data_IF_145027939196
#
_entry.id   IF_145027939196
#
_cell.length_a   1.000
_cell.length_b   1.000
_cell.length_c   1.000
_cell.angle_alpha   90.00
_cell.angle_beta   90.00
_cell.angle_gamma   90.00
#
_symmetry.space_group_name_H-M   'P 1'
#
loop_
_entity.id
_entity.type
_entity.pdbx_description
1 polymer ?
#
# COMPACT_ATOMS: atom_id res chain seq x y z
N UNK A 1 3.73 9.84 -8.06
CA UNK A 1 2.76 10.04 -7.29
C UNK A 1 3.35 10.34 -6.21
N UNK A 2 2.53 10.04 -4.66
CA UNK A 2 2.70 10.18 -3.35
C UNK A 2 2.92 8.98 -3.06
N UNK A 3 4.40 8.94 -2.16
CA UNK A 3 4.93 7.77 -1.40
C UNK A 3 4.99 7.82 0.80
N UNK A 4 4.55 7.45 1.07
CA UNK A 4 4.78 7.05 2.64
C UNK A 4 6.07 6.67 2.44
N UNK A 5 6.74 6.39 3.48
CA UNK A 5 8.24 5.78 4.39
C UNK A 5 6.70 4.93 5.78
N UNK A 6 6.72 3.56 5.68
CA UNK A 6 6.92 2.67 6.67
C UNK A 6 7.48 1.69 7.47
N UNK A 7 7.61 1.84 8.60
CA UNK A 7 8.55 0.40 9.25
C UNK A 7 7.86 -0.50 8.77
N UNK A 8 8.47 -1.83 8.63
CA UNK A 8 8.31 -3.13 9.19
C UNK A 8 8.32 -3.76 10.45
N UNK A 9 7.17 -4.31 10.61
CA UNK A 9 6.33 -4.86 9.86
C UNK A 9 5.14 -4.58 8.99
N UNK A 10 4.83 -3.23 9.65
CA UNK A 10 3.44 -2.40 9.16
C UNK A 10 3.35 -2.54 7.69
N UNK A 11 4.77 -1.98 6.72
CA UNK A 11 4.30 -1.57 5.74
C UNK A 11 3.90 -3.03 4.98
N UNK A 12 4.55 -4.23 5.46
CA UNK A 12 3.80 -5.15 4.80
C UNK A 12 2.49 -5.35 5.13
N UNK A 13 2.23 -5.78 6.22
CA UNK A 13 0.64 -5.68 6.80
C UNK A 13 -0.52 -4.89 6.42
N UNK A 14 -0.18 -3.37 6.05
CA UNK A 14 -0.89 -2.50 5.07
C UNK A 14 -1.37 -3.23 3.27
N UNK A 15 -0.15 -3.30 2.45
CA UNK A 15 -0.18 -4.00 1.36
C UNK A 15 -0.40 -5.23 1.28
N UNK A 16 -0.78 -6.32 2.41
CA UNK A 16 -1.58 -7.46 1.94
C UNK A 16 -2.94 -7.66 2.90
N UNK A 17 -3.74 -6.32 2.82
CA UNK A 17 -4.94 -5.91 3.31
C UNK A 17 -4.72 -6.26 4.65
N UNK A 18 -4.12 -6.49 5.80
CA UNK A 18 -4.10 -6.95 7.19
C UNK A 18 -4.82 -6.13 8.19
N UNK A 19 -3.46 -5.17 7.68
CA UNK A 19 -3.54 -3.69 8.76
C UNK A 19 -4.38 -2.36 7.53
N UNK A 20 -5.73 -1.87 8.65
CA UNK A 20 -6.41 -0.89 7.88
C UNK A 20 -6.80 0.34 8.15
N UNK A 21 -5.42 0.52 9.03
CA UNK A 21 -5.14 1.66 10.07
C UNK A 21 -3.74 2.28 9.73
N UNK A 22 -3.21 3.55 9.52
CA UNK A 22 -2.39 4.05 9.84
C UNK A 22 -2.11 4.54 10.83
N UNK A 23 -1.33 4.65 12.24
CA UNK A 23 -0.97 5.51 13.24
C UNK A 23 -0.62 6.79 12.88
N UNK A 24 -0.85 8.44 13.40
CA UNK A 24 0.05 9.06 13.20
C UNK A 24 -0.59 10.41 14.77
N UNK A 25 0.66 10.57 15.05
CA UNK A 25 0.43 11.71 15.82
C UNK A 25 0.26 13.56 15.44
N UNK A 26 0.02 13.50 13.86
CA UNK A 26 -0.78 14.29 12.97
C UNK A 26 -1.78 13.92 11.74
N UNK A 27 -2.96 14.93 11.89
CA UNK A 27 -3.97 14.36 10.94
C UNK A 27 -3.39 14.22 9.41
N UNK A 28 -4.64 13.52 8.29
CA UNK A 28 -4.17 13.46 7.52
C UNK A 28 -3.93 14.53 6.69
N UNK A 29 -3.45 15.31 5.72
CA UNK A 29 -3.38 16.50 5.19
C UNK A 29 -4.83 16.14 4.08
N UNK A 30 -5.92 16.68 3.96
CA UNK A 30 -6.84 16.77 3.47
C UNK A 30 -6.80 16.48 1.71
N UNK A 31 -5.84 16.93 1.08
CA UNK A 31 -5.29 16.99 -0.49
C UNK A 31 -5.05 15.02 -0.35
N UNK A 32 -4.80 14.43 0.52
CA UNK A 32 -4.40 13.22 0.39
C UNK A 32 -5.70 12.25 0.46
N UNK A 33 -6.86 12.65 0.71
CA UNK A 33 -8.21 11.81 1.58
C UNK A 33 -8.59 11.34 0.19
N UNK A 34 -8.95 10.34 -0.17
CA UNK A 34 -9.61 10.09 -1.29
C UNK A 34 -8.46 9.83 -2.47
N UNK A 35 -7.56 9.78 -1.95
CA UNK A 35 -6.04 9.32 -2.63
C UNK A 35 -5.40 8.21 -1.97
N UNK A 36 -4.78 8.00 -3.55
CA UNK A 36 -3.66 6.73 -3.61
C UNK A 36 -2.44 7.30 -3.03
N UNK A 37 -1.48 6.18 -2.30
CA UNK A 37 0.20 6.72 -2.29
C UNK A 37 0.18 5.19 -1.98
N UNK A 38 1.23 5.99 -2.57
CA UNK A 38 2.54 4.09 -2.73
C UNK A 38 2.82 4.32 -0.94
N UNK A 39 3.53 3.14 -0.46
CA UNK A 39 3.83 2.23 0.60
C UNK A 39 5.30 2.01 0.14
N UNK A 40 6.26 2.84 0.71
CA UNK A 40 7.19 2.46 0.95
C UNK A 40 7.84 2.24 2.02
N UNK A 41 8.51 0.77 2.45
CA UNK A 41 9.45 0.11 3.22
C UNK A 41 10.69 0.54 3.83
N UNK A 42 10.19 1.07 5.06
CA UNK A 42 11.64 1.85 5.47
C UNK A 42 13.41 0.61 5.80
N UNK A 43 14.30 1.13 5.41
CA UNK A 43 15.86 0.39 5.48
C UNK A 43 15.41 0.10 6.80
N UNK A 44 15.66 0.36 7.78
CA UNK A 44 15.70 -0.51 9.13
C UNK A 44 13.84 -0.77 9.76
N UNK A 45 14.20 -1.87 9.81
CA UNK A 45 12.65 -2.53 10.41
C UNK A 45 12.52 -2.50 11.91
N UNK A 46 11.53 -2.68 12.51
CA UNK A 46 11.32 -2.49 14.00
C UNK A 46 12.16 -3.78 14.62
N UNK A 47 12.32 -3.62 15.90
CA UNK A 47 13.39 -4.70 16.07
C UNK A 47 12.33 -5.26 16.83
N UNK A 48 12.00 -6.94 16.32
CA UNK A 48 11.01 -7.78 17.50
C UNK A 48 11.26 -8.81 18.08
N UNK A 49 11.77 -8.27 19.31
CA UNK A 49 12.78 -9.59 20.18
C UNK A 49 11.88 -10.85 20.44
N UNK A 50 10.24 -10.37 20.52
CA UNK A 50 9.33 -11.69 20.55
C UNK A 50 7.95 -10.98 19.67
N UNK A 51 6.72 -11.35 19.74
CA UNK A 51 5.35 -11.48 18.70
C UNK A 51 4.84 -10.23 19.71
N UNK A 52 5.02 -10.35 20.51
CA UNK A 52 3.78 -9.75 22.28
C UNK A 52 4.93 -8.65 22.33
N UNK A 53 6.20 -7.99 21.70
CA UNK A 53 6.57 -6.47 21.77
C UNK A 53 5.89 -5.08 21.09
N UNK A 54 5.42 -6.58 19.74
CA UNK A 54 5.35 -5.56 18.51
C UNK A 54 3.49 -5.56 18.49
N UNK A 55 2.86 -6.84 18.69
CA UNK A 55 1.66 -6.96 18.33
C UNK A 55 1.25 -6.93 19.79
N UNK A 56 -0.31 -6.47 20.20
CA UNK A 56 -1.30 -6.99 20.89
C UNK A 56 -1.88 -8.78 20.84
N UNK A 57 -2.06 -9.37 21.79
CA UNK A 57 -2.54 -10.25 21.60
C UNK A 57 -3.85 -10.41 20.71
N UNK A 58 -4.64 -9.91 20.49
CA UNK A 58 -5.94 -10.06 20.09
C UNK A 58 -5.34 -9.29 18.24
N UNK A 59 -3.87 -8.60 17.82
CA UNK A 59 -3.42 -8.87 17.09
C UNK A 59 -3.02 -9.77 15.93
N UNK A 60 -2.00 -10.00 17.18
CA UNK A 60 -1.38 -11.97 16.37
C UNK A 60 -1.93 -12.65 16.46
N UNK A 61 -3.63 -13.39 17.10
CA UNK A 61 -4.55 -13.69 17.25
C UNK A 61 -5.16 -13.80 15.70
N UNK A 62 -4.99 -12.29 14.77
CA UNK A 62 -5.77 -12.46 13.69
C UNK A 62 -5.09 -13.14 12.49
N UNK A 63 -3.88 -13.00 12.69
CA UNK A 63 -3.23 -13.85 11.91
C UNK A 63 -2.76 -14.74 11.40
N UNK A 64 -2.93 -16.02 10.22
CA UNK A 64 -2.98 -17.34 9.66
C UNK A 64 -1.33 -17.81 10.58
N UNK A 65 -1.35 -18.92 11.07
CA UNK A 65 -0.35 -19.59 11.38
C UNK A 65 1.07 -19.34 10.49
N UNK A 66 0.43 -19.80 9.00
CA UNK A 66 1.41 -19.48 8.03
C UNK A 66 2.09 -18.10 8.13
N UNK A 67 1.38 -16.51 8.28
CA UNK A 67 1.61 -15.37 7.85
C UNK A 67 2.09 -15.34 9.59
N UNK A 68 2.09 -15.85 10.91
CA UNK A 68 2.64 -15.78 12.14
C UNK A 68 3.76 -16.56 11.93
N UNK A 69 4.61 -16.99 10.95
CA UNK A 69 5.73 -17.72 10.69
C UNK A 69 6.37 -17.00 9.95
N UNK A 70 6.14 -16.59 9.04
CA UNK A 70 6.58 -15.20 7.52
C UNK A 70 7.04 -14.12 8.80
N UNK A 71 6.13 -13.53 9.79
CA UNK A 71 6.37 -12.53 10.59
C UNK A 71 7.57 -12.71 11.38
N UNK A 72 7.66 -13.70 12.04
CA UNK A 72 8.80 -14.46 13.29
C UNK A 72 10.20 -15.11 12.50
N UNK A 73 10.24 -15.85 11.21
CA UNK A 73 11.25 -15.74 10.81
C UNK A 73 12.16 -14.78 9.89
N UNK A 74 11.28 -13.13 9.48
CA UNK A 74 11.55 -12.27 9.04
C UNK A 74 12.09 -12.62 7.43
N UNK A 75 11.77 -13.84 7.00
CA UNK A 75 11.79 -14.20 5.65
C UNK A 75 10.53 -13.53 4.66
N UNK A 76 11.25 -12.61 3.52
CA UNK A 76 10.71 -12.11 3.12
C UNK A 76 9.90 -10.65 3.19
N UNK A 77 11.01 -10.05 4.11
CA UNK A 77 10.28 -8.53 4.55
C UNK A 77 11.43 -7.98 3.56
N UNK A 78 10.89 -6.85 2.08
CA UNK A 78 11.56 -6.34 1.27
C UNK A 78 11.78 -5.08 2.16
N UNK A 79 13.19 -4.55 2.54
CA UNK A 79 13.39 -2.92 2.98
C UNK A 79 14.03 -2.06 2.38
N UNK A 80 13.70 -0.73 2.41
CA UNK A 80 14.01 0.07 1.18
C UNK A 80 13.34 -0.02 -0.23
N UNK A 81 12.50 -0.24 -0.29
CA UNK A 81 11.35 -0.16 -1.23
C UNK A 81 10.32 -0.08 -1.21
N UNK A 82 9.76 0.44 -2.47
CA UNK A 82 8.10 0.66 -2.58
C UNK A 82 7.77 -0.78 -3.12
N UNK A 83 6.91 -1.39 -2.18
CA UNK A 83 5.95 -2.58 -1.56
C UNK A 83 4.97 -2.47 -2.40
N UNK A 84 4.23 -1.88 -2.92
CA UNK A 84 2.65 -1.84 -2.71
C UNK A 84 2.48 -0.17 -3.03
N UNK A 85 0.52 0.02 -2.78
CA UNK A 85 0.15 1.65 -2.62
C UNK A 85 -1.21 0.92 -2.30
N UNK A 86 -1.77 1.96 -1.42
CA UNK A 86 -3.20 2.05 -0.47
C UNK A 86 -3.55 3.37 -0.87
N UNK A 87 -5.33 3.05 -1.00
CA UNK A 87 -5.91 4.43 -0.42
C UNK A 87 -6.34 5.19 0.89
N UNK A 88 -5.97 6.12 1.00
CA UNK A 88 -6.47 7.06 2.62
C UNK A 88 -7.88 7.53 2.21
N UNK A 89 -8.93 6.65 2.72
CA UNK A 89 -10.42 6.69 2.64
C UNK A 89 -10.74 7.84 3.56
N UNK A 90 -10.31 7.75 4.86
CA UNK A 90 -10.73 8.52 5.75
C UNK A 90 -9.40 9.01 6.88
N UNK A 91 -10.16 10.00 7.64
CA UNK A 91 -8.80 10.53 9.04
C UNK A 91 -9.84 10.23 10.27
N UNK A 92 -9.84 9.67 10.95
CA UNK A 92 -10.56 9.77 12.28
C UNK A 92 -9.68 9.54 13.87
N UNK A 93 -10.09 9.75 14.98
CA UNK A 93 -9.40 9.54 16.10
C UNK A 93 -10.04 8.29 16.41
N UNK A 94 -9.53 7.52 17.54
CA UNK A 94 -10.04 6.14 18.09
C UNK A 94 -10.98 5.35 17.49
N UNK A 95 -10.80 4.97 16.63
CA UNK A 95 -10.89 3.96 15.59
C UNK A 95 -11.26 3.02 16.00
N UNK A 96 -12.15 2.04 15.72
CA UNK A 96 -12.91 0.65 16.30
C UNK A 96 -11.82 -0.50 15.79
N UNK A 97 -10.89 -0.29 14.79
CA UNK A 97 -10.11 -1.36 14.18
C UNK A 97 -9.24 -1.96 15.42
N UNK A 98 -8.82 -3.19 15.83
CA UNK A 98 -7.63 -3.49 16.40
C UNK A 98 -6.40 -3.14 16.32
N UNK A 99 -6.17 -2.54 14.82
CA UNK A 99 -4.79 -1.86 14.54
C UNK A 99 -4.55 -0.60 14.45
N UNK A 100 -5.51 0.14 15.30
CA UNK A 100 -6.34 1.12 15.60
C UNK A 100 -5.54 2.09 17.40
N UNK A 101 -4.89 3.18 17.23
CA UNK A 101 -3.94 3.15 18.80
C UNK A 101 -5.29 4.04 19.03
N UNK A 102 -5.05 4.34 20.29
CA UNK A 102 -6.33 5.25 21.06
C UNK A 102 -5.48 6.64 21.65
N UNK A 103 -6.29 7.85 21.11
CA UNK A 103 -5.49 9.48 21.47
C UNK A 103 -4.69 9.66 19.82
N UNK A 104 -4.52 8.69 18.86
CA UNK A 104 -4.26 9.27 17.91
C UNK A 104 -5.01 9.30 16.61
N UNK A 105 -4.69 10.31 15.38
CA UNK A 105 -4.91 10.10 14.06
C UNK A 105 -5.11 8.46 13.96
N UNK A 106 -6.20 7.95 13.11
CA UNK A 106 -6.09 6.63 12.47
C UNK A 106 -6.43 7.14 11.38
N UNK A 107 -5.39 6.90 10.38
CA UNK A 107 -5.72 7.03 8.90
C UNK A 107 -6.15 6.28 8.56
N UNK A 108 -7.44 5.70 7.88
CA UNK A 108 -8.44 4.75 7.42
C UNK A 108 -7.57 4.22 6.14
N UNK A 109 -6.95 3.00 5.82
CA UNK A 109 -6.78 2.34 4.25
C UNK A 109 -7.49 1.25 4.27
N UNK A 110 -7.67 2.10 2.35
CA UNK A 110 -8.70 0.58 2.10
C UNK A 110 -7.60 0.41 0.46
N UNK A 111 -8.62 -0.38 -0.32
CA UNK A 111 -7.97 -1.28 -1.53
C UNK A 111 -6.53 -1.05 -2.06
N UNK A 112 -5.42 -1.85 -0.85
CA UNK A 112 -4.70 -2.02 -1.02
C UNK A 112 -3.53 -2.95 -2.15
N UNK A 113 -2.36 -2.43 -2.45
CA UNK A 113 -2.34 -3.32 -4.29
C UNK A 113 -1.02 -3.88 -3.37
N UNK A 114 -0.40 -4.79 -3.16
CA UNK A 114 0.56 -5.66 -3.32
C UNK A 114 1.52 -5.65 -4.42
N UNK A 115 2.32 -5.32 -5.00
CA UNK A 115 3.22 -5.33 -6.34
C UNK A 115 4.40 -6.80 -6.14
N UNK A 116 3.81 -7.63 -7.15
CA UNK A 116 4.25 -8.46 -7.42
C UNK A 116 6.31 -8.51 -7.68
N UNK A 117 6.37 -7.60 -7.69
CA UNK A 117 8.13 -6.78 -7.63
C UNK A 117 8.00 -5.63 -7.16
N UNK A 118 8.84 -5.54 -5.96
CA UNK A 118 9.14 -4.36 -5.04
C UNK A 118 10.03 -3.35 -5.98
N UNK A 119 9.71 -2.35 -6.34
CA UNK A 119 10.93 -1.47 -6.54
C UNK A 119 11.51 -0.51 -5.50
N UNK A 120 12.84 -1.64 -6.16
CA UNK A 120 14.44 -1.81 -5.14
C UNK A 120 15.01 -0.23 -5.31
N UNK A 121 16.08 0.44 -4.94
CA UNK A 121 16.94 1.08 -5.30
C UNK A 121 16.23 2.24 -5.10
N UNK A 122 15.02 2.75 -3.94
CA UNK A 122 14.21 3.96 -3.91
C UNK A 122 14.54 3.88 -2.26
N UNK A 123 15.34 5.28 -2.02
CA UNK A 123 15.17 6.28 -0.49
C UNK A 123 14.39 6.37 0.10
N UNK A 124 13.95 6.30 0.81
CA UNK A 124 12.75 6.65 2.03
C UNK A 124 12.37 7.97 2.33
N UNK A 125 11.80 8.82 2.57
CA UNK A 125 11.85 9.80 2.95
C UNK A 125 10.85 10.40 3.98
N UNK A 126 11.17 11.45 4.68
CA UNK A 126 10.08 11.87 5.99
C UNK A 126 8.94 13.12 5.39
N UNK A 127 7.83 12.08 6.06
CA UNK A 127 6.27 12.67 5.78
C UNK A 127 5.82 12.38 4.11
N UNK A 128 5.00 12.58 3.01
CA UNK A 128 4.27 12.31 1.96
C UNK A 128 5.89 13.01 1.16
N UNK A 129 6.33 11.99 0.32
CA UNK A 129 7.22 12.71 -0.85
C UNK A 129 7.00 11.78 -2.08
N UNK A 130 7.19 12.79 -3.43
CA UNK A 130 7.42 12.65 -4.59
C UNK A 130 7.91 11.82 -5.30
N UNK A 131 7.57 10.13 -5.64
CA UNK A 131 8.22 9.47 -6.09
C UNK A 131 7.33 9.50 -7.86
N UNK A 132 8.45 9.51 -9.10
CA UNK A 132 8.25 10.05 -10.58
C UNK A 132 8.38 8.51 -11.38
N UNK A 133 8.50 7.24 -10.38
CA UNK A 133 9.11 6.00 -11.15
C UNK A 133 7.89 5.44 -11.58
N UNK A 134 6.87 5.80 -10.91
CA UNK A 134 5.70 5.08 -11.35
C UNK A 134 4.30 6.20 -11.60
N UNK A 135 3.54 5.76 -12.29
CA UNK A 135 2.13 7.56 -12.54
C UNK A 135 0.97 5.98 -12.22
N UNK A 136 0.54 6.38 -11.39
CA UNK A 136 -0.87 5.70 -11.40
C UNK A 136 -2.13 6.48 -12.16
N UNK A 137 -3.13 6.28 -12.63
CA UNK A 137 -3.91 6.60 -13.14
C UNK A 137 -5.53 6.13 -13.05
N UNK A 138 -6.46 7.51 -13.39
CA UNK A 138 -7.83 6.80 -13.60
C UNK A 138 -8.08 6.24 -15.14
N UNK A 139 -8.28 4.72 -16.15
CA UNK A 139 -8.69 4.69 -16.69
C UNK A 139 -10.33 4.17 -16.73
N UNK A 140 -10.60 4.28 -18.48
CA UNK A 140 -12.28 4.31 -18.01
C UNK A 140 -11.70 2.71 -18.93
N UNK A 141 -12.58 1.61 -18.46
CA UNK A 141 -12.54 0.00 -19.35
C UNK A 141 -13.17 0.40 -20.62
N UNK A 142 -12.62 0.02 -21.53
CA UNK A 142 -13.42 0.51 -23.00
C UNK A 142 -15.17 -0.77 -23.00
N UNK A 143 -14.56 -1.76 -22.61
CA UNK A 143 -15.49 -3.17 -22.66
C UNK A 143 -17.14 -2.79 -21.25
N UNK A 144 -16.51 -1.99 -20.02
CA UNK A 144 -17.74 -2.26 -19.19
C UNK A 144 -18.15 -0.55 -18.65
N UNK A 145 -17.44 0.36 -19.02
CA UNK A 145 -17.12 1.79 -18.72
C UNK A 145 -16.91 2.07 -17.25
N UNK A 146 -16.39 1.07 -16.46
CA UNK A 146 -15.92 0.73 -15.30
C UNK A 146 -14.22 2.22 -14.96
N UNK A 147 -14.74 3.02 -14.24
CA UNK A 147 -13.67 3.59 -13.77
C UNK A 147 -12.45 2.69 -12.79
N UNK A 148 -11.43 2.58 -13.30
CA UNK A 148 -10.20 1.75 -12.91
C UNK A 148 -9.33 2.18 -12.63
N UNK A 149 -8.17 1.85 -11.57
CA UNK A 149 -7.08 2.94 -11.36
C UNK A 149 -6.27 1.77 -12.03
N UNK A 150 -5.35 2.15 -12.74
CA UNK A 150 -4.19 2.00 -13.58
C UNK A 150 -2.68 2.19 -13.07
N UNK A 151 -1.84 1.85 -13.47
CA UNK A 151 -0.06 1.85 -13.53
C UNK A 151 -0.18 2.11 -14.68
N UNK A 152 0.61 3.08 -15.03
CA UNK A 152 1.60 3.42 -16.06
C UNK A 152 3.19 2.96 -15.84
N UNK A 153 2.87 1.50 -15.72
CA UNK A 153 4.84 1.06 -15.27
C UNK A 153 5.27 0.66 -16.28
N UNK A 154 5.94 1.89 -17.09
CA UNK A 154 7.08 1.38 -18.20
C UNK A 154 8.46 0.55 -18.13
N UNK A 155 8.61 0.26 -17.01
CA UNK A 155 9.53 -0.97 -17.06
C UNK A 155 9.02 -2.36 -17.21
N UNK A 156 8.25 -2.80 -17.72
CA UNK A 156 7.69 -4.20 -18.04
C UNK A 156 9.18 -4.16 -19.81
N UNK A 157 9.42 -5.56 -19.22
CA UNK A 157 10.35 -5.77 -20.65
C UNK A 157 9.49 -7.21 -21.75
N UNK A 158 10.09 -7.76 -22.59
CA UNK A 158 10.94 -7.23 -23.56
C UNK A 158 10.71 -5.72 -24.04
N UNK A 159 8.99 -5.31 -24.06
CA UNK A 159 9.20 -4.06 -24.69
C UNK A 159 8.03 -3.47 -23.28
N UNK A 160 8.30 -1.77 -23.06
CA UNK A 160 7.42 -0.84 -22.15
C UNK A 160 5.73 -1.34 -22.33
N UNK A 161 5.18 -2.07 -22.00
CA UNK A 161 3.69 -1.87 -22.18
C UNK A 161 3.12 -2.55 -20.67
N UNK A 162 2.02 -1.25 -20.38
CA UNK A 162 1.15 -1.38 -19.11
C UNK A 162 -0.44 -2.02 -19.49
N UNK A 163 -0.55 -3.37 -18.54
CA UNK A 163 -1.80 -3.48 -19.05
C UNK A 163 -2.90 -3.45 -17.72
N UNK A 164 -4.03 -3.15 -17.82
CA UNK A 164 -4.77 -3.53 -16.54
C UNK A 164 -6.09 -4.60 -16.66
N UNK A 165 -6.37 -5.28 -16.10
CA UNK A 165 -7.54 -6.22 -16.10
C UNK A 165 -8.42 -5.56 -15.27
N UNK A 166 -9.74 -5.34 -15.87
CA UNK A 166 -10.81 -4.69 -15.04
C UNK A 166 -11.37 -5.15 -13.72
N UNK A 167 -11.45 -4.72 -12.61
CA UNK A 167 -12.22 -5.17 -11.56
C UNK A 167 -13.55 -5.54 -11.61
N UNK A 168 -14.36 -4.70 -12.63
CA UNK A 168 -15.54 -5.39 -12.88
C UNK A 168 -15.59 -6.12 -14.01
N UNK A 169 -15.58 -6.21 -15.13
CA UNK A 169 -15.40 -7.74 -16.08
C UNK A 169 -14.54 -8.50 -16.57
N UNK A 170 -13.03 -8.37 -15.66
CA UNK A 170 -11.91 -9.38 -16.11
C UNK A 170 -11.76 -8.87 -17.32
N UNK A 171 -12.05 -7.45 -18.47
CA UNK A 171 -11.13 -7.40 -19.74
C UNK A 171 -9.54 -6.68 -19.65
N UNK A 172 -8.73 -7.64 -20.22
CA UNK A 172 -7.43 -6.35 -19.85
C UNK A 172 -7.35 -5.66 -21.00
N UNK A 173 -7.44 -4.73 -20.55
CA UNK A 173 -7.22 -3.07 -21.49
C UNK A 173 -5.75 -2.82 -21.63
N UNK A 174 -5.44 -2.82 -22.96
CA UNK A 174 -4.29 -2.93 -23.42
C UNK A 174 -3.43 -1.65 -23.55
N UNK A 175 -2.32 -1.26 -23.93
CA UNK A 175 -1.55 0.50 -24.02
C UNK A 175 -2.74 1.12 -24.87
N UNK A 176 -3.17 0.66 -26.04
CA UNK A 176 -4.21 1.40 -27.39
C UNK A 176 -5.21 1.48 -26.83
N UNK A 177 -5.59 0.79 -25.81
CA UNK A 177 -6.94 1.18 -25.38
C UNK A 177 -6.81 1.97 -23.62
N UNK A 178 -5.96 2.81 -23.43
CA UNK A 178 -5.91 2.99 -22.55
C UNK A 178 -6.12 4.63 -21.98
N UNK A 179 -7.88 5.20 -21.70
CA UNK A 179 -8.09 6.12 -21.98
C UNK A 179 -8.09 6.21 -20.88
N UNK A 180 -7.41 7.29 -20.69
CA UNK A 180 -6.75 8.49 -19.26
C UNK A 180 -8.28 9.46 -19.02
N UNK A 181 -8.65 9.43 -17.93
CA UNK A 181 -9.53 10.27 -17.42
C UNK A 181 -8.96 11.63 -16.31
N UNK A 182 -9.40 12.79 -16.46
CA UNK A 182 -9.29 13.75 -16.12
C UNK A 182 -9.68 13.53 -14.27
#
# INVERSE_FOLDING_TARGET
MKAITIKQPWASLIVHSIKDIENRTWPCPKKYLGQRVLIHSNAVPMEMINPNSVFTKRQWDSFSLGFQSEIICGNGYVNSAIIGSVEIVDCVVNHSSIWAEKGVYNWVLANPILYSKPIENVKGKLSFWDYSGIKEVKIECPECGSIEIAVEDYTTAPFPTYLHRCNKCDYVIMESEWNVIK
#
